data_IF_614923336640
#
_entry.id   IF_614923336640
#
_cell.length_a   1.000
_cell.length_b   1.000
_cell.length_c   1.000
_cell.angle_alpha   90.00
_cell.angle_beta   90.00
_cell.angle_gamma   90.00
#
_symmetry.space_group_name_H-M   'P 1'
#
loop_
_entity.id
_entity.type
_entity.pdbx_description
1 polymer ?
#
# COMPACT_ATOMS: atom_id res chain seq x y z
N UNK A 1 -25.40 1.13 1.17
CA UNK A 1 -23.72 1.36 1.86
C UNK A 1 -23.79 1.32 2.96
N UNK A 2 -23.32 1.19 3.85
CA UNK A 2 -23.30 0.84 5.49
C UNK A 2 -22.24 1.51 5.82
N UNK A 3 -22.23 2.88 6.33
CA UNK A 3 -20.85 3.75 6.60
C UNK A 3 -20.79 3.10 7.62
N UNK A 4 -21.35 2.49 8.91
CA UNK A 4 -20.63 2.29 10.06
C UNK A 4 -19.34 1.00 9.82
N UNK A 5 -19.76 0.20 9.16
CA UNK A 5 -19.24 -0.76 9.02
C UNK A 5 -18.11 -0.43 8.47
N UNK A 6 -17.77 0.27 7.08
CA UNK A 6 -16.71 1.26 6.85
C UNK A 6 -16.22 1.46 7.44
N UNK A 7 -16.41 2.51 8.70
CA UNK A 7 -15.84 3.05 9.68
C UNK A 7 -15.37 2.05 10.54
N UNK A 8 -15.31 1.15 10.99
CA UNK A 8 -15.32 0.30 11.74
C UNK A 8 -14.10 -0.53 11.01
N UNK A 9 -13.90 -1.11 9.48
CA UNK A 9 -13.66 -1.62 8.46
C UNK A 9 -11.68 -0.50 8.40
N UNK A 10 -12.05 0.53 8.53
CA UNK A 10 -11.27 1.14 8.18
C UNK A 10 -10.25 1.29 10.13
N UNK A 11 -10.99 1.59 11.26
CA UNK A 11 -10.00 1.88 12.46
C UNK A 11 -9.53 0.59 12.57
N UNK A 12 -10.09 -0.64 11.92
CA UNK A 12 -9.32 -1.73 11.79
C UNK A 12 -7.97 -1.95 11.08
N UNK A 13 -8.19 -1.51 10.21
CA UNK A 13 -6.81 -1.27 8.92
C UNK A 13 -5.76 0.14 9.32
N UNK A 14 -6.43 0.97 10.06
CA UNK A 14 -5.43 1.70 11.06
C UNK A 14 -4.78 1.26 12.12
N UNK A 15 -5.08 0.29 13.25
CA UNK A 15 -4.53 -0.21 13.84
C UNK A 15 -3.89 -1.28 13.92
N UNK A 16 -4.08 -2.25 12.73
CA UNK A 16 -3.26 -2.74 11.55
C UNK A 16 -1.71 -2.36 11.50
N UNK A 17 -1.73 -0.72 10.90
CA UNK A 17 -0.91 -0.32 10.36
C UNK A 17 -0.02 0.04 11.16
N UNK A 18 -0.32 0.77 12.85
CA UNK A 18 0.48 1.39 13.75
C UNK A 18 1.01 0.60 14.26
N UNK A 19 1.17 -0.92 14.09
CA UNK A 19 2.13 -1.88 14.50
C UNK A 19 3.19 -2.06 13.97
N UNK A 20 3.74 -1.40 13.29
CA UNK A 20 4.62 -1.28 12.08
C UNK A 20 6.11 -0.23 12.92
N UNK A 21 7.51 -0.77 12.82
CA UNK A 21 8.35 0.16 13.23
C UNK A 21 8.43 1.48 11.92
N UNK A 22 8.45 2.51 12.57
CA UNK A 22 8.16 3.65 11.78
C UNK A 22 9.45 4.60 11.72
N UNK A 23 11.44 3.60 12.78
CA UNK A 23 12.34 4.71 12.68
C UNK A 23 13.17 4.70 11.22
N UNK A 24 12.51 4.28 10.36
CA UNK A 24 13.26 4.50 8.85
C UNK A 24 12.81 5.67 7.92
N UNK A 25 13.30 6.11 7.25
CA UNK A 25 13.49 7.63 6.18
C UNK A 25 12.18 6.60 5.31
N UNK A 26 11.41 8.11 4.89
CA UNK A 26 10.08 8.30 4.54
C UNK A 26 10.57 9.05 3.51
N UNK A 27 10.32 8.38 2.05
CA UNK A 27 10.22 9.56 1.11
C UNK A 27 8.87 10.32 0.87
N UNK A 28 7.70 9.57 1.05
CA UNK A 28 6.65 10.05 0.98
C UNK A 28 5.89 10.21 -0.49
N UNK A 29 6.70 10.83 -1.09
CA UNK A 29 5.75 11.07 -2.32
C UNK A 29 6.85 9.87 -3.47
N UNK A 30 6.95 9.39 -3.21
CA UNK A 30 8.34 8.06 -4.44
C UNK A 30 7.66 7.40 -5.69
N UNK A 31 7.28 8.37 -6.34
CA UNK A 31 7.04 8.10 -7.81
C UNK A 31 7.67 8.35 -8.89
N UNK A 32 7.19 7.86 -9.84
CA UNK A 32 8.66 7.89 -11.08
C UNK A 32 8.14 9.15 -11.97
N UNK A 33 7.46 10.07 -11.49
CA UNK A 33 7.61 11.43 -11.32
C UNK A 33 8.71 12.31 -11.06
N UNK A 34 8.87 11.74 -9.54
CA UNK A 34 9.91 12.38 -9.16
C UNK A 34 11.22 11.55 -9.03
N UNK A 35 11.41 10.42 -9.85
CA UNK A 35 12.57 10.30 -10.44
C UNK A 35 13.16 10.38 -11.75
N UNK A 36 14.03 11.31 -11.92
CA UNK A 36 14.96 11.85 -13.40
C UNK A 36 16.12 10.96 -13.55
N UNK A 37 16.07 10.62 -14.85
CA UNK A 37 17.25 9.95 -15.50
C UNK A 37 18.52 10.77 -15.85
N UNK A 38 20.00 10.60 -15.58
CA UNK A 38 21.10 12.03 -16.40
C UNK A 38 21.80 11.05 -16.42
N UNK A 39 22.17 10.81 -17.80
CA UNK A 39 23.37 10.59 -17.84
C UNK A 39 23.70 8.77 -17.64
N UNK A 40 22.34 8.20 -17.51
CA UNK A 40 22.05 6.75 -17.12
C UNK A 40 22.02 6.68 -15.30
N UNK A 41 22.27 7.53 -15.08
CA UNK A 41 22.00 7.61 -13.30
C UNK A 41 20.90 8.23 -12.81
N UNK A 42 19.92 7.78 -12.01
CA UNK A 42 18.92 8.29 -10.98
C UNK A 42 19.03 9.10 -9.89
N UNK A 43 18.32 10.07 -10.13
CA UNK A 43 18.08 11.25 -9.84
C UNK A 43 16.86 11.79 -8.86
N UNK A 44 16.34 11.94 -7.80
CA UNK A 44 15.19 12.30 -7.09
C UNK A 44 15.09 13.38 -6.35
N UNK A 45 13.95 13.99 -6.85
CA UNK A 45 13.49 15.15 -6.51
C UNK A 45 11.97 15.68 -5.62
N UNK A 46 12.09 16.69 -5.14
CA UNK A 46 10.69 16.92 -4.32
C UNK A 46 11.17 15.60 -2.97
N UNK A 47 12.03 15.46 -2.57
CA UNK A 47 12.07 14.87 -1.24
C UNK A 47 12.10 15.63 0.53
N UNK A 48 11.78 17.18 -0.05
CA UNK A 48 11.59 18.03 1.28
C UNK A 48 10.55 17.34 2.04
N UNK A 49 9.47 16.68 1.76
CA UNK A 49 8.44 16.16 2.42
C UNK A 49 8.78 14.69 3.71
N UNK A 50 9.94 14.41 3.49
CA UNK A 50 11.04 13.40 4.04
C UNK A 50 10.56 13.42 6.04
N UNK A 51 10.08 11.84 5.77
CA UNK A 51 9.78 11.91 7.88
C UNK A 51 10.42 10.26 8.14
N UNK A 52 10.13 10.33 9.61
CA UNK A 52 10.54 8.72 9.54
C UNK A 52 9.59 7.94 9.30
N UNK A 53 8.76 6.89 8.98
CA UNK A 53 7.92 5.98 8.31
C UNK A 53 8.16 4.83 8.34
N UNK A 54 7.45 3.70 7.95
CA UNK A 54 7.60 2.13 7.67
C UNK A 54 7.85 1.88 6.61
N UNK A 55 9.06 0.73 6.66
CA UNK A 55 10.09 0.45 5.05
C UNK A 55 8.63 -0.05 4.34
N UNK A 56 7.35 -0.27 4.27
CA UNK A 56 6.23 -0.70 3.21
C UNK A 56 5.71 0.40 2.69
N UNK A 57 5.41 1.87 2.60
CA UNK A 57 4.80 2.64 2.27
C UNK A 57 5.25 3.29 1.14
N UNK A 58 6.82 3.77 1.09
CA UNK A 58 7.31 3.97 0.24
C UNK A 58 7.32 3.00 -1.45
N UNK A 59 7.81 1.94 -0.95
CA UNK A 59 7.58 0.38 -1.73
C UNK A 59 6.36 0.29 -2.13
N UNK A 60 4.79 0.28 -1.30
CA UNK A 60 3.86 0.04 -2.18
C UNK A 60 3.66 1.39 -2.77
N UNK A 61 3.90 2.61 -2.72
CA UNK A 61 3.43 3.81 -3.65
C UNK A 61 3.98 3.61 -5.20
N UNK A 62 5.40 3.44 -4.92
CA UNK A 62 6.37 3.67 -6.31
C UNK A 62 5.74 2.03 -7.09
N UNK A 63 5.39 1.25 -6.53
CA UNK A 63 5.03 -0.15 -7.14
C UNK A 63 3.89 -0.46 -8.00
N UNK A 64 3.09 0.31 -6.88
CA UNK A 64 1.55 0.16 -7.08
C UNK A 64 0.41 1.58 -7.69
N UNK A 65 1.45 2.33 -8.36
CA UNK A 65 1.13 3.68 -8.58
C UNK A 65 -0.16 3.39 -10.24
N UNK A 66 -1.14 4.10 -9.46
CA UNK A 66 -2.28 3.58 -10.29
C UNK A 66 -1.52 3.86 -12.07
N UNK A 67 -0.93 5.13 -12.65
CA UNK A 67 -0.53 5.72 -13.66
C UNK A 67 0.05 5.22 -14.23
N UNK A 68 1.23 3.90 -13.97
CA UNK A 68 2.35 3.17 -13.96
C UNK A 68 1.71 2.13 -15.02
N UNK A 69 0.95 1.75 -14.42
CA UNK A 69 -0.12 0.08 -14.96
C UNK A 69 1.34 -1.08 -15.29
N UNK A 70 1.99 -1.01 -14.14
CA UNK A 70 3.15 -1.72 -14.46
C UNK A 70 3.21 -3.62 -14.21
N UNK A 71 3.60 -4.30 -15.55
CA UNK A 71 2.95 -5.90 -15.42
C UNK A 71 3.05 -5.99 -14.00
N UNK A 72 2.15 -7.45 -13.65
CA UNK A 72 2.56 -8.10 -12.36
C UNK A 72 3.97 -8.74 -11.96
N UNK A 73 4.85 -9.52 -13.24
CA UNK A 73 6.09 -9.50 -13.22
C UNK A 73 6.63 -8.84 -12.93
N UNK A 74 6.98 -7.61 -13.25
CA UNK A 74 7.63 -6.31 -12.90
C UNK A 74 7.51 -6.05 -11.86
N UNK A 75 6.40 -6.13 -11.39
CA UNK A 75 5.94 -5.64 -9.92
C UNK A 75 6.67 -6.68 -8.83
N UNK A 76 6.28 -8.26 -9.34
CA UNK A 76 7.05 -9.10 -8.28
C UNK A 76 8.56 -8.90 -8.33
N UNK A 77 9.36 -8.57 -9.48
CA UNK A 77 10.79 -8.02 -9.53
C UNK A 77 10.93 -6.98 -8.58
N UNK A 78 10.49 -6.16 -8.58
CA UNK A 78 11.22 -4.88 -7.42
C UNK A 78 10.54 -5.18 -6.42
N UNK A 79 9.50 -6.04 -5.87
CA UNK A 79 9.64 -6.21 -4.42
C UNK A 79 11.08 -7.23 -4.21
N UNK A 80 11.28 -8.72 -4.99
CA UNK A 80 12.03 -9.02 -4.75
C UNK A 80 13.90 -8.18 -4.26
N UNK A 81 13.77 -7.14 -5.62
CA UNK A 81 14.79 -6.39 -5.94
C UNK A 81 14.59 -5.73 -5.01
N UNK A 82 14.11 -4.98 -3.74
CA UNK A 82 13.89 -4.12 -2.49
C UNK A 82 14.24 -5.21 -1.70
N UNK A 83 13.33 -6.20 -1.31
CA UNK A 83 13.84 -7.19 -0.14
C UNK A 83 15.54 -7.67 -0.27
N UNK A 84 16.01 -7.74 -1.61
CA UNK A 84 17.57 -8.04 -1.90
C UNK A 84 18.32 -7.26 -1.25
N UNK A 85 18.02 -5.69 -1.38
CA UNK A 85 18.78 -4.66 -1.13
C UNK A 85 18.41 -4.52 0.19
N UNK A 86 17.10 -4.83 0.98
CA UNK A 86 17.03 -4.46 2.13
C UNK A 86 17.65 -5.67 3.34
N UNK A 87 17.93 -6.28 2.98
CA UNK A 87 18.52 -7.51 3.66
C UNK A 87 20.02 -7.13 3.95
N UNK A 88 20.67 -6.46 3.29
CA UNK A 88 21.91 -5.61 3.43
C UNK A 88 22.32 -4.53 4.89
N UNK A 89 21.01 -3.84 4.98
CA UNK A 89 20.12 -3.09 6.29
C UNK A 89 19.84 -4.01 7.30
N UNK A 90 18.83 -4.68 6.74
CA UNK A 90 18.56 -5.62 8.00
C UNK A 90 18.52 -7.44 7.90
N UNK A 91 19.31 -7.83 7.97
CA UNK A 91 19.68 -9.18 7.82
C UNK A 91 18.77 -10.03 8.40
N UNK A 92 18.01 -10.34 9.41
CA UNK A 92 16.84 -11.08 10.11
C UNK A 92 15.59 -10.26 9.59
N UNK A 93 15.72 -9.72 8.45
CA UNK A 93 14.05 -9.22 8.38
C UNK A 93 13.46 -10.49 8.04
N UNK A 94 12.09 -11.02 8.43
CA UNK A 94 11.42 -12.04 7.91
C UNK A 94 10.48 -11.65 6.55
N UNK A 95 10.95 -12.25 5.38
CA UNK A 95 10.27 -12.05 4.49
C UNK A 95 8.65 -11.87 4.22
N UNK A 96 8.41 -13.51 5.20
CA UNK A 96 6.97 -13.88 4.94
C UNK A 96 5.82 -12.29 5.77
N UNK A 97 6.46 -12.12 6.87
CA UNK A 97 5.82 -10.82 7.54
C UNK A 97 6.17 -9.77 6.14
N UNK A 98 7.36 -9.05 5.92
CA UNK A 98 7.30 -8.36 5.02
C UNK A 98 6.12 -8.30 3.85
N UNK A 99 6.19 -9.46 2.86
CA UNK A 99 5.07 -9.29 2.34
C UNK A 99 3.73 -9.44 2.83
N UNK A 100 3.45 -10.01 3.88
CA UNK A 100 1.89 -9.80 4.50
C UNK A 100 1.53 -7.91 5.04
N UNK A 101 2.33 -7.67 5.71
CA UNK A 101 2.50 -5.97 6.09
C UNK A 101 2.69 -4.97 4.61
N UNK A 102 3.79 -5.57 3.29
CA UNK A 102 3.55 -5.21 2.38
C UNK A 102 2.03 -4.68 1.43
N UNK A 103 1.66 -6.06 1.27
CA UNK A 103 -0.09 -5.61 1.09
C UNK A 103 -0.89 -5.30 1.95
N UNK A 104 -1.18 -5.03 2.82
CA UNK A 104 -1.64 -4.18 3.50
C UNK A 104 -1.17 -2.53 3.77
N UNK A 105 0.04 -2.00 3.20
CA UNK A 105 0.15 -1.25 2.78
C UNK A 105 0.02 -0.43 1.72
N UNK A 106 -0.61 -1.56 0.68
CA UNK A 106 -0.74 -1.45 -0.69
C UNK A 106 -2.44 -1.07 -0.69
N UNK A 107 -2.96 -1.47 0.17
CA UNK A 107 -4.55 -1.40 0.49
C UNK A 107 -4.93 0.01 0.86
N UNK A 108 -4.04 0.33 1.44
CA UNK A 108 -4.16 1.36 2.06
C UNK A 108 -3.36 3.12 1.55
N UNK A 109 -2.60 2.76 0.59
CA UNK A 109 -2.28 3.61 -0.81
C UNK A 109 -3.30 3.64 -1.35
N UNK A 110 -3.86 2.62 -1.90
CA UNK A 110 -4.97 2.36 -2.96
C UNK A 110 -6.07 2.83 -2.29
N UNK A 111 -6.59 2.82 -1.38
CA UNK A 111 -7.62 3.76 -0.88
C UNK A 111 -7.83 5.51 -0.62
N UNK A 112 -6.28 5.49 -0.14
CA UNK A 112 -5.98 6.44 -0.19
C UNK A 112 -5.86 7.59 -1.75
N UNK A 113 -5.43 7.21 -2.54
CA UNK A 113 -4.94 7.83 -3.86
C UNK A 113 -7.12 7.87 -4.60
N UNK A 114 -7.32 6.77 -3.88
CA UNK A 114 -8.77 6.70 -4.90
C UNK A 114 -9.78 7.95 -4.43
N UNK A 115 -9.45 7.87 -2.45
CA UNK A 115 -10.12 9.15 -2.19
C UNK A 115 -9.50 10.54 -2.13
N UNK A 116 -8.45 10.55 -2.76
CA UNK A 116 -7.54 11.55 -3.40
C UNK A 116 -8.29 12.09 -4.89
N UNK A 117 -8.11 11.15 -5.42
CA UNK A 117 -8.84 11.55 -7.02
C UNK A 117 -10.20 11.60 -7.24
N UNK A 118 -11.29 11.22 -6.17
CA UNK A 118 -12.30 11.22 -6.03
C UNK A 118 -12.87 12.94 -5.70
N UNK A 119 -11.74 13.37 -4.49
CA UNK A 119 -12.22 14.74 -3.95
C UNK A 119 -11.16 15.70 -5.34
N UNK A 120 -10.43 15.57 -5.50
CA UNK A 120 -9.73 16.70 -6.75
C UNK A 120 -10.23 16.53 -8.26
N UNK A 121 -10.84 15.11 -8.22
CA UNK A 121 -11.60 15.07 -9.87
C UNK A 121 -13.06 15.84 -9.61
N UNK A 122 -13.57 15.25 -8.39
CA UNK A 122 -15.01 16.32 -8.42
C UNK A 122 -15.29 17.59 -8.21
N UNK A 123 -14.75 17.48 -7.12
CA UNK A 123 -14.85 18.79 -6.27
C UNK A 123 -13.73 19.82 -6.63
N UNK A 124 -12.59 19.57 -6.80
CA UNK A 124 -11.30 20.72 -7.71
C UNK A 124 -11.57 20.49 -9.14
N UNK A 125 -12.80 19.50 -9.66
CA UNK A 125 -12.51 19.93 -11.34
C UNK A 125 -11.45 19.57 -11.88
N UNK A 126 -10.71 18.19 -11.65
CA UNK A 126 -9.58 18.07 -12.20
C UNK A 126 -9.86 16.89 -13.14
N UNK A 127 -9.86 17.20 -14.67
CA UNK A 127 -10.30 15.90 -15.02
C UNK A 127 -9.21 14.85 -15.40
N UNK A 128 -7.47 14.84 -15.11
CA UNK A 128 -6.84 13.97 -15.45
C UNK A 128 -6.98 12.87 -14.25
N UNK A 129 -7.59 13.59 -13.03
CA UNK A 129 -7.47 13.03 -11.61
C UNK A 129 -8.63 11.49 -11.93
N UNK A 130 -10.36 12.28 -12.56
CA UNK A 130 -10.87 11.26 -12.88
C UNK A 130 -10.29 10.31 -14.22
N UNK A 131 -9.73 10.71 -15.30
CA UNK A 131 -8.98 9.54 -15.78
C UNK A 131 -8.12 8.16 -15.12
N UNK A 132 -7.27 9.03 -14.28
CA UNK A 132 -7.05 7.76 -13.03
C UNK A 132 -7.15 6.48 -12.03
N UNK A 133 -8.71 7.45 -12.19
CA UNK A 133 -9.35 6.47 -11.27
C UNK A 133 -9.86 4.99 -11.62
N UNK A 134 -10.33 4.44 -12.87
CA UNK A 134 -10.37 3.13 -13.38
C UNK A 134 -8.99 2.62 -13.21
N UNK A 135 -8.21 2.57 -13.50
CA UNK A 135 -6.41 2.35 -13.19
C UNK A 135 -6.76 2.03 -11.73
N UNK A 136 -6.81 2.96 -10.69
CA UNK A 136 -7.23 2.77 -9.41
C UNK A 136 -7.89 1.86 -8.77
N UNK A 137 -8.65 1.77 -9.47
CA UNK A 137 -9.82 0.79 -9.11
C UNK A 137 -9.52 -0.87 -9.50
N UNK A 138 -9.25 -0.83 -10.63
CA UNK A 138 -8.00 -2.06 -11.19
C UNK A 138 -6.85 -2.72 -10.06
N UNK A 139 -6.00 -2.06 -9.75
CA UNK A 139 -5.40 -2.18 -8.77
C UNK A 139 -5.83 -2.93 -7.29
N UNK A 140 -7.35 -2.07 -7.16
CA UNK A 140 -8.11 -2.18 -6.15
C UNK A 140 -8.56 -3.86 -6.04
N UNK A 141 -9.07 -4.25 -7.26
CA UNK A 141 -9.95 -5.22 -7.88
C UNK A 141 -8.52 -6.30 -7.44
N UNK A 142 -7.54 -6.42 -8.07
CA UNK A 142 -6.70 -7.62 -8.31
C UNK A 142 -5.89 -7.86 -6.62
N UNK A 143 -5.58 -6.68 -6.28
CA UNK A 143 -5.51 -6.75 -4.73
C UNK A 143 -6.21 -7.68 -4.00
N UNK A 144 -7.81 -7.13 -3.99
CA UNK A 144 -8.84 -7.97 -3.71
C UNK A 144 -9.33 -9.55 -3.58
N UNK A 145 -8.95 -9.83 -5.40
CA UNK A 145 -8.92 -11.19 -5.40
C UNK A 145 -7.32 -12.05 -5.25
N UNK A 146 -6.79 -11.16 -4.62
CA UNK A 146 -5.82 -12.10 -4.25
C UNK A 146 -6.05 -12.99 -2.67
N UNK A 147 -5.39 -14.45 -3.51
CA UNK A 147 -5.20 -15.52 -2.28
C UNK A 147 -5.18 -15.14 -1.11
N UNK A 148 -4.41 -13.66 -0.05
CA UNK A 148 -3.94 -13.63 0.85
C UNK A 148 -4.92 -12.14 1.62
N UNK A 149 -6.08 -11.86 0.69
CA UNK A 149 -6.81 -10.89 1.50
C UNK A 149 -8.05 -11.81 1.60
N UNK A 150 -8.28 -12.95 0.92
CA UNK A 150 -9.00 -13.82 1.06
C UNK A 150 -9.34 -14.98 2.39
N UNK A 151 -7.57 -15.07 2.92
CA UNK A 151 -7.00 -15.73 3.81
C UNK A 151 -7.74 -14.87 5.20
N UNK A 152 -7.37 -13.75 4.85
CA UNK A 152 -7.53 -12.67 6.12
C UNK A 152 -8.80 -12.18 6.77
N UNK A 153 -9.86 -12.10 5.77
CA UNK A 153 -11.17 -11.98 6.06
C UNK A 153 -11.99 -13.67 6.14
N UNK A 154 -11.29 -14.36 5.54
CA UNK A 154 -11.98 -16.20 6.23
C UNK A 154 -11.67 -16.32 7.61
N UNK A 155 -10.18 -16.16 8.30
CA UNK A 155 -9.66 -15.98 9.75
C UNK A 155 -10.69 -15.45 10.61
N UNK A 156 -11.05 -14.15 10.24
CA UNK A 156 -11.73 -13.30 11.28
C UNK A 156 -13.35 -13.61 11.67
N UNK A 157 -14.15 -14.18 9.88
CA UNK A 157 -15.36 -15.04 10.49
C UNK A 157 -15.12 -16.16 11.20
N UNK A 158 -14.29 -16.89 11.32
CA UNK A 158 -14.01 -18.08 11.81
C UNK A 158 -13.90 -17.66 13.81
N UNK A 159 -13.60 -17.11 13.84
CA UNK A 159 -13.50 -16.83 15.32
C UNK A 159 -14.61 -16.08 16.39
N UNK A 160 -15.60 -15.97 15.96
CA UNK A 160 -17.13 -15.48 16.49
C UNK A 160 -17.94 -16.59 16.62
N UNK A 161 -17.38 -17.84 17.80
CA UNK A 161 -18.52 -18.35 17.80
C UNK A 161 -18.00 -20.17 18.88
N UNK A 162 -17.22 -19.60 19.95
CA UNK A 162 -17.44 -20.57 21.18
C UNK A 162 -18.32 -19.54 22.25
N UNK A 163 -19.29 -20.52 22.75
CA UNK A 163 -19.87 -19.83 23.88
C UNK A 163 -18.38 -20.87 25.01
N UNK A 164 -19.05 -19.56 26.02
CA UNK A 164 -17.71 -20.03 27.32
C UNK A 164 -19.14 -21.22 28.35
N UNK A 165 -18.26 -22.41 28.81
CA UNK A 165 -18.20 -23.17 29.49
C UNK A 165 -19.42 -22.46 31.12
N UNK A 166 -20.30 -22.17 31.45
CA UNK A 166 -21.13 -21.70 32.68
C UNK A 166 -20.66 -22.94 34.07
N UNK A 167 -19.89 -22.35 34.42
CA UNK A 167 -19.76 -22.72 36.15
C UNK A 167 -20.62 -22.69 37.13
#
# INVERSE_FOLDING_TARGET
FDEVRLQDDFEKLHDDLLGEDTDTFLYRDFQARNVMIKDGEPYFIDFQGGRKGPIYYDVASFIWQARSRYPEDLKQELVETYLRALKTYMPDIDEAHFRERLRLFVLFRTLQVLGAYGFRGYFEKKPHFIASVPYAIDNLRRLMQSPFVRRGVDRKSGSAGMPRPMS
#
